data_IF_507568721244
#
_entry.id   IF_507568721244
#
_cell.length_a   1.000
_cell.length_b   1.000
_cell.length_c   1.000
_cell.angle_alpha   90.00
_cell.angle_beta   90.00
_cell.angle_gamma   90.00
#
_symmetry.space_group_name_H-M   'P 1'
#
loop_
_entity.id
_entity.type
_entity.pdbx_description
1 polymer ?
#
# COMPACT_ATOMS: atom_id res chain seq x y z
N UNK A 1 -40.29 -54.72 -6.83
CA UNK A 1 -39.71 -54.89 -5.71
C UNK A 1 -38.20 -54.38 -6.59
N UNK A 2 -37.78 -53.29 -5.89
CA UNK A 2 -36.34 -52.25 -6.80
C UNK A 2 -36.40 -51.53 -8.07
N UNK A 3 -36.26 -50.29 -7.66
CA UNK A 3 -36.45 -49.68 -8.23
C UNK A 3 -35.25 -49.43 -9.45
N UNK A 4 -34.68 -49.15 -10.83
CA UNK A 4 -33.95 -48.54 -11.30
C UNK A 4 -33.88 -47.07 -12.09
N UNK A 5 -33.89 -45.88 -11.06
CA UNK A 5 -33.69 -44.51 -11.48
C UNK A 5 -32.40 -44.47 -12.16
N UNK A 6 -32.40 -44.52 -13.80
CA UNK A 6 -31.76 -43.87 -14.92
C UNK A 6 -31.18 -42.62 -14.50
N UNK A 7 -30.05 -41.64 -13.78
CA UNK A 7 -29.68 -40.60 -13.05
C UNK A 7 -29.10 -40.27 -15.00
N UNK A 8 -29.70 -39.64 -15.50
CA UNK A 8 -29.01 -38.61 -16.58
C UNK A 8 -28.44 -37.54 -16.13
N UNK A 9 -26.82 -37.77 -15.57
CA UNK A 9 -26.23 -36.35 -15.45
C UNK A 9 -25.89 -35.89 -16.29
N UNK A 10 -27.02 -34.31 -16.51
CA UNK A 10 -26.21 -33.31 -17.61
C UNK A 10 -24.42 -32.84 -16.66
N UNK A 11 -23.55 -33.19 -17.25
CA UNK A 11 -22.29 -32.27 -16.72
C UNK A 11 -22.46 -31.16 -17.62
N UNK A 12 -22.83 -30.32 -16.84
CA UNK A 12 -22.56 -28.65 -17.31
C UNK A 12 -21.09 -28.57 -17.12
N UNK A 13 -20.19 -29.13 -17.85
CA UNK A 13 -19.28 -28.28 -18.13
C UNK A 13 -19.35 -26.63 -18.20
N UNK A 14 -18.60 -25.81 -17.01
CA UNK A 14 -17.94 -24.50 -16.99
C UNK A 14 -16.71 -24.60 -17.65
N UNK A 15 -16.71 -23.73 -19.20
CA UNK A 15 -15.49 -23.61 -19.90
C UNK A 15 -15.49 -22.45 -18.95
N UNK A 16 -14.34 -22.33 -18.21
CA UNK A 16 -13.61 -21.30 -17.48
C UNK A 16 -12.84 -20.65 -19.10
N UNK A 17 -13.75 -19.65 -19.46
CA UNK A 17 -12.75 -18.55 -20.57
C UNK A 17 -11.78 -18.18 -19.77
N UNK A 18 -10.64 -18.26 -19.75
CA UNK A 18 -9.38 -17.76 -19.44
C UNK A 18 -9.48 -16.32 -19.45
N UNK A 19 -9.97 -15.43 -19.33
CA UNK A 19 -10.20 -13.96 -18.75
C UNK A 19 -8.71 -13.72 -17.97
N UNK A 20 -7.47 -13.26 -18.18
CA UNK A 20 -6.90 -13.43 -17.18
C UNK A 20 -7.27 -12.70 -15.94
N UNK A 21 -7.63 -13.57 -14.58
CA UNK A 21 -7.81 -12.65 -13.43
C UNK A 21 -7.07 -11.47 -13.27
N UNK A 22 -7.07 -10.01 -13.13
CA UNK A 22 -6.43 -9.05 -12.77
C UNK A 22 -5.51 -9.51 -11.60
N UNK A 23 -3.96 -9.64 -11.78
CA UNK A 23 -3.54 -9.80 -10.89
C UNK A 23 -4.17 -9.03 -9.55
N UNK A 24 -4.39 -9.89 -8.29
CA UNK A 24 -5.09 -9.39 -7.24
C UNK A 24 -3.62 -8.26 -6.97
N UNK A 25 -4.38 -7.06 -6.70
CA UNK A 25 -3.99 -6.13 -6.42
C UNK A 25 -3.11 -6.02 -5.27
N UNK A 26 -3.62 -6.51 -4.25
CA UNK A 26 -2.87 -6.66 -2.86
C UNK A 26 -3.33 -8.39 -2.66
N UNK A 27 -2.67 -9.05 -1.63
CA UNK A 27 -2.36 -10.29 -1.03
C UNK A 27 -3.09 -9.83 0.52
N UNK A 28 -3.90 -10.52 1.08
CA UNK A 28 -4.14 -10.08 2.41
C UNK A 28 -4.26 -11.72 3.04
N UNK A 29 -3.48 -11.85 4.39
CA UNK A 29 -3.92 -13.17 5.38
C UNK A 29 -3.87 -12.60 6.27
N UNK A 30 -4.39 -13.47 7.43
CA UNK A 30 -4.82 -13.65 8.82
C UNK A 30 -3.38 -14.06 9.24
N UNK A 31 -2.32 -13.21 10.31
CA UNK A 31 -1.24 -13.12 10.37
C UNK A 31 -1.47 -13.61 12.20
N UNK A 32 -2.73 -13.62 13.11
CA UNK A 32 -3.04 -14.23 14.11
C UNK A 32 -4.15 -13.80 14.84
N UNK A 33 -4.18 -13.30 16.75
CA UNK A 33 -5.40 -12.83 16.91
C UNK A 33 -4.62 -11.80 17.63
N UNK A 34 -5.08 -10.99 18.60
CA UNK A 34 -4.55 -9.83 18.82
C UNK A 34 -4.74 -8.51 18.37
N UNK A 35 -4.93 -7.23 19.33
CA UNK A 35 -4.47 -6.06 18.98
C UNK A 35 -3.13 -5.32 18.80
N UNK A 36 -2.62 -4.83 18.02
CA UNK A 36 -1.56 -3.59 17.94
C UNK A 36 -2.22 -2.61 17.08
N UNK A 37 -1.17 -1.18 17.30
CA UNK A 37 -1.11 -0.32 16.23
C UNK A 37 -0.74 -0.77 15.13
N UNK A 38 -1.42 0.10 13.98
CA UNK A 38 -0.90 -0.58 12.73
C UNK A 38 0.80 -0.17 12.26
N UNK A 39 1.39 -1.18 11.46
CA UNK A 39 2.50 -1.25 10.94
C UNK A 39 2.81 -0.96 9.86
N UNK A 40 3.37 -0.46 9.00
CA UNK A 40 3.97 -0.45 8.02
C UNK A 40 5.51 -0.81 7.41
N UNK A 41 5.45 -1.77 6.64
CA UNK A 41 7.08 -1.95 5.84
C UNK A 41 7.06 -1.54 4.60
N UNK A 42 7.65 -0.95 3.85
CA UNK A 42 8.17 -0.25 2.99
C UNK A 42 9.64 -0.76 2.38
N UNK A 43 9.64 -1.87 1.91
CA UNK A 43 10.57 -2.53 1.33
C UNK A 43 10.93 -2.26 -0.24
N UNK A 44 11.99 -1.46 -0.20
CA UNK A 44 12.48 -1.15 -1.06
C UNK A 44 13.41 -1.92 -2.34
N UNK A 45 13.03 -2.33 -3.57
CA UNK A 45 13.89 -2.97 -4.51
C UNK A 45 14.71 -1.94 -4.72
N UNK A 46 16.12 -2.52 -4.58
CA UNK A 46 17.18 -1.87 -5.15
C UNK A 46 17.42 -2.09 -6.85
N UNK A 47 17.14 -3.08 -7.09
CA UNK A 47 17.16 -3.16 -8.77
C UNK A 47 15.92 -2.70 -9.28
N UNK A 48 14.87 -2.29 -9.26
CA UNK A 48 13.67 -1.78 -9.59
C UNK A 48 12.71 -0.60 -8.58
N UNK A 49 13.06 0.48 -8.11
CA UNK A 49 12.72 1.09 -7.45
C UNK A 49 10.95 1.07 -7.54
N UNK A 50 10.79 1.14 -9.03
CA UNK A 50 9.40 0.45 -9.65
C UNK A 50 8.52 -0.12 -9.34
N UNK A 51 9.28 -0.90 -8.33
CA UNK A 51 8.99 -3.16 -8.08
C UNK A 51 9.27 -3.24 -7.14
N UNK A 52 9.02 -2.32 -5.50
CA UNK A 52 8.95 -2.22 -4.57
C UNK A 52 7.83 -3.29 -3.69
N UNK A 53 8.23 -3.71 -2.44
CA UNK A 53 6.59 -4.21 -1.94
C UNK A 53 6.02 -3.20 -0.49
N UNK A 54 5.01 -2.92 -0.38
CA UNK A 54 4.57 -2.10 0.84
C UNK A 54 3.65 -3.51 1.65
N UNK A 55 4.04 -3.56 2.70
CA UNK A 55 3.31 -4.62 3.52
C UNK A 55 2.81 -3.74 4.65
N UNK A 56 1.85 -3.86 5.65
CA UNK A 56 0.77 -3.51 5.73
C UNK A 56 0.29 -4.70 6.78
N UNK A 57 0.40 -4.21 8.01
CA UNK A 57 0.07 -5.12 9.39
C UNK A 57 -1.32 -4.23 10.66
N UNK A 58 -2.37 -5.03 10.47
CA UNK A 58 -3.45 -3.66 10.69
C UNK A 58 -4.29 -5.14 11.93
N UNK A 59 -4.58 -3.99 13.03
CA UNK A 59 -5.45 -5.52 13.61
C UNK A 59 -7.05 -4.72 13.84
N UNK A 60 -8.11 -5.71 13.21
CA UNK A 60 -9.80 -5.14 13.41
C UNK A 60 -10.23 -6.34 13.87
N UNK A 61 -11.06 -6.22 14.90
CA UNK A 61 -11.92 -6.65 15.69
C UNK A 61 -11.30 -8.19 16.39
N UNK A 62 -9.64 -7.78 16.77
CA UNK A 62 -9.11 -8.56 17.36
C UNK A 62 -8.35 -9.64 16.50
N UNK A 63 -8.16 -9.86 15.35
CA UNK A 63 -7.57 -10.28 14.40
C UNK A 63 -6.71 -9.48 13.57
N UNK A 64 -5.01 -9.80 13.87
CA UNK A 64 -4.03 -9.58 13.04
C UNK A 64 -4.08 -9.51 11.28
N UNK A 65 -4.08 -8.87 10.33
CA UNK A 65 -4.05 -8.84 8.83
C UNK A 65 -2.21 -8.73 8.84
N UNK A 66 -1.92 -9.37 7.53
CA UNK A 66 -0.80 -8.83 6.57
C UNK A 66 -1.54 -8.53 5.33
N UNK A 67 -1.42 -7.31 5.42
CA UNK A 67 -1.42 -7.05 3.43
C UNK A 67 -0.37 -6.87 3.11
N UNK A 68 -0.36 -7.18 1.47
CA UNK A 68 1.04 -6.97 0.98
C UNK A 68 0.58 -6.64 -0.80
N UNK A 69 1.06 -5.64 -0.66
CA UNK A 69 0.79 -5.16 -1.80
C UNK A 69 1.99 -4.54 -3.03
N UNK A 70 1.97 -4.27 -4.63
CA UNK A 70 3.23 -3.91 -5.20
C UNK A 70 2.91 -2.34 -5.26
N UNK A 71 4.34 -2.20 -4.57
CA UNK A 71 4.90 -0.22 -4.85
C UNK A 71 5.92 0.48 -5.37
N UNK A 72 5.91 1.47 -5.57
CA UNK A 72 7.21 2.02 -6.30
C UNK A 72 7.11 3.54 -5.27
N UNK A 73 8.85 4.16 -5.81
CA UNK A 73 8.86 5.39 -5.22
C UNK A 73 10.10 5.82 -5.87
N UNK A 74 10.25 7.18 -6.18
CA UNK A 74 11.00 7.83 -7.15
C UNK A 74 10.48 7.78 -8.28
N UNK A 75 11.64 7.80 -9.40
CA UNK A 75 10.98 7.56 -11.37
C UNK A 75 12.06 6.72 -11.43
N UNK A 76 12.57 5.84 -10.71
CA UNK A 76 13.47 4.64 -11.10
C UNK A 76 15.05 5.09 -10.52
N UNK A 77 15.10 6.32 -9.70
CA UNK A 77 16.29 6.46 -9.10
C UNK A 77 16.04 6.11 -7.89
N UNK A 78 17.25 5.43 -7.38
CA UNK A 78 17.70 4.95 -5.95
C UNK A 78 18.47 5.78 -5.04
N UNK A 79 18.57 7.20 -5.67
CA UNK A 79 19.35 8.36 -4.52
C UNK A 79 17.97 9.27 -3.82
N UNK A 80 17.95 8.43 -2.43
CA UNK A 80 16.81 9.11 -1.79
C UNK A 80 17.04 10.68 -1.25
N UNK A 81 18.53 11.41 -1.95
CA UNK A 81 18.72 12.76 -1.39
C UNK A 81 18.02 13.36 -3.01
N UNK A 82 17.62 12.78 -4.61
CA UNK A 82 17.78 13.84 -5.33
C UNK A 82 15.96 14.00 -5.24
N UNK A 83 15.77 15.43 -5.47
CA UNK A 83 14.75 15.93 -4.97
C UNK A 83 13.61 16.00 -6.44
N UNK A 84 12.48 15.51 -6.14
CA UNK A 84 11.66 15.13 -7.12
C UNK A 84 11.71 13.66 -8.16
N UNK A 85 12.65 13.01 -7.79
CA UNK A 85 13.55 11.99 -8.70
C UNK A 85 13.42 10.57 -7.87
N UNK A 86 14.49 10.86 -6.52
CA UNK A 86 14.95 9.77 -5.78
C UNK A 86 13.54 9.50 -4.90
N UNK A 87 13.91 7.28 -4.85
CA UNK A 87 13.02 7.25 -3.77
C UNK A 87 12.77 7.57 -2.52
N UNK A 88 11.58 7.67 -1.38
CA UNK A 88 11.38 7.56 -0.05
C UNK A 88 12.98 7.61 0.73
N UNK A 89 13.26 8.46 1.57
CA UNK A 89 14.42 8.03 2.53
C UNK A 89 14.12 7.21 3.51
N UNK A 90 15.07 6.25 4.06
CA UNK A 90 15.48 5.35 4.59
C UNK A 90 14.88 5.69 5.92
N UNK A 91 14.12 4.83 6.76
CA UNK A 91 13.88 5.12 8.29
C UNK A 91 12.47 4.99 8.60
N UNK A 92 12.72 5.46 10.26
CA UNK A 92 10.89 4.84 10.57
C UNK A 92 10.32 6.37 10.28
N UNK A 93 9.17 6.73 10.29
CA UNK A 93 8.23 7.32 10.37
C UNK A 93 7.09 7.49 10.73
N UNK A 94 7.08 8.62 12.21
CA UNK A 94 6.47 8.05 12.86
C UNK A 94 4.85 9.53 13.26
N UNK A 95 3.87 8.50 13.70
CA UNK A 95 2.64 9.27 14.29
C UNK A 95 2.99 10.65 15.09
N UNK A 96 3.82 10.61 15.89
CA UNK A 96 4.00 12.03 17.16
C UNK A 96 5.05 12.68 16.65
N UNK A 97 5.24 12.76 15.01
CA UNK A 97 5.96 13.96 14.44
C UNK A 97 7.11 14.29 14.77
N UNK A 98 8.04 12.91 15.68
CA UNK A 98 9.22 13.04 15.81
C UNK A 98 10.29 13.13 14.38
N UNK A 99 11.47 13.49 14.92
CA UNK A 99 12.03 13.65 13.53
C UNK A 99 11.76 14.82 12.24
N UNK A 100 10.63 15.74 12.32
CA UNK A 100 9.58 15.97 11.17
C UNK A 100 8.99 15.34 10.51
N UNK A 101 9.03 13.99 10.99
CA UNK A 101 8.07 12.60 10.22
C UNK A 101 6.78 12.66 10.55
N UNK A 102 5.70 11.99 9.80
CA UNK A 102 4.70 12.03 10.23
C UNK A 102 4.07 10.24 9.88
N UNK A 103 2.81 10.36 10.30
CA UNK A 103 2.49 8.66 9.86
C UNK A 103 0.75 9.19 9.79
N UNK A 104 0.76 9.89 9.17
CA UNK A 104 -1.08 10.76 8.88
C UNK A 104 -2.05 10.54 7.99
N UNK A 105 -3.17 9.47 8.55
CA UNK A 105 -4.06 9.17 6.82
C UNK A 105 -4.95 10.20 7.33
N UNK A 106 -5.12 10.73 6.01
CA UNK A 106 -6.17 12.38 6.00
C UNK A 106 -7.00 11.61 4.95
N UNK A 107 -7.68 12.38 4.26
CA UNK A 107 -8.72 12.85 3.06
C UNK A 107 -8.07 13.92 2.28
N UNK A 108 -6.96 14.34 2.08
CA UNK A 108 -6.34 15.06 1.48
C UNK A 108 -7.19 15.67 -0.40
N UNK A 109 -7.54 17.20 -0.13
CA UNK A 109 -8.69 17.79 -1.07
C UNK A 109 -7.83 18.44 -1.96
N UNK A 110 -6.64 18.57 -1.51
CA UNK A 110 -6.04 20.57 -1.83
C UNK A 110 -4.65 19.84 -2.56
N UNK A 111 -4.13 20.92 -3.28
CA UNK A 111 -2.16 20.95 -3.42
C UNK A 111 -2.83 20.04 -5.33
N UNK A 112 -1.46 19.06 -5.16
CA UNK A 112 -1.20 18.05 -6.11
C UNK A 112 -2.31 17.14 -6.33
N UNK A 113 -3.06 17.48 -7.69
CA UNK A 113 -4.15 16.61 -7.72
C UNK A 113 -4.22 14.98 -8.18
N UNK A 114 -2.48 14.52 -8.37
CA UNK A 114 -1.84 13.25 -8.61
C UNK A 114 -1.77 12.73 -6.49
N UNK A 115 -1.79 13.22 -5.62
CA UNK A 115 -1.65 12.94 -4.53
C UNK A 115 -3.08 13.16 -3.38
N UNK A 116 -4.07 13.62 -4.14
CA UNK A 116 -5.12 13.59 -3.89
C UNK A 116 -5.93 12.37 -3.72
N UNK A 117 -7.01 12.73 -2.53
CA UNK A 117 -8.03 11.41 -1.98
C UNK A 117 -7.61 10.81 -0.34
N UNK A 118 -7.58 9.65 -0.07
CA UNK A 118 -7.26 9.33 0.69
C UNK A 118 -5.63 9.07 1.06
N UNK A 119 -4.92 8.83 1.73
CA UNK A 119 -3.55 9.17 1.62
C UNK A 119 -2.62 9.19 2.72
N UNK A 120 -1.54 8.61 3.45
CA UNK A 120 -0.91 8.72 4.33
C UNK A 120 0.05 9.89 4.23
N UNK A 121 0.04 10.98 5.12
CA UNK A 121 1.21 12.19 5.46
C UNK A 121 2.26 11.36 5.95
N UNK A 122 3.62 11.46 5.25
CA UNK A 122 4.92 11.26 5.73
C UNK A 122 5.67 12.65 6.64
N UNK A 123 4.90 13.49 6.20
CA UNK A 123 5.86 14.62 6.66
C UNK A 123 6.96 14.88 5.91
N UNK A 124 7.48 15.38 6.70
CA UNK A 124 9.51 15.83 5.71
C UNK A 124 10.68 14.72 6.43
N UNK A 125 11.31 14.29 5.83
CA UNK A 125 12.68 13.32 6.09
C UNK A 125 13.98 13.90 5.69
N UNK A 126 14.89 13.60 6.80
CA UNK A 126 16.19 14.09 6.34
C UNK A 126 16.90 12.39 5.40
N UNK A 127 17.24 12.83 4.47
CA UNK A 127 17.99 11.89 3.46
C UNK A 127 19.14 11.42 4.55
N UNK A 128 20.07 10.32 4.00
CA UNK A 128 21.34 10.22 4.53
C UNK A 128 22.03 11.25 4.25
N UNK A 129 22.16 12.15 3.27
CA UNK A 129 22.91 13.63 3.15
C UNK A 129 22.68 14.46 3.90
N UNK A 130 22.50 15.56 3.22
CA UNK A 130 22.33 17.14 3.88
C UNK A 130 20.65 17.37 3.45
N UNK A 131 19.71 16.82 2.73
CA UNK A 131 18.83 16.92 2.15
C UNK A 131 17.68 16.67 2.76
N UNK A 132 16.71 17.44 3.07
CA UNK A 132 15.10 17.14 3.13
C UNK A 132 14.60 17.34 2.78
N UNK A 133 13.50 15.85 2.45
CA UNK A 133 12.68 15.86 1.67
C UNK A 133 11.27 16.13 2.14
N UNK A 134 10.49 16.94 1.44
CA UNK A 134 9.44 17.50 1.90
C UNK A 134 7.92 16.56 1.43
N UNK A 135 7.20 17.47 1.72
CA UNK A 135 5.87 16.79 1.15
C UNK A 135 5.87 15.10 0.72
N UNK A 136 6.05 14.00 1.54
CA UNK A 136 6.01 12.97 1.26
C UNK A 136 4.54 12.58 1.34
N UNK A 137 4.67 10.91 0.73
CA UNK A 137 2.89 10.76 1.15
C UNK A 137 3.43 9.12 0.90
N UNK A 138 1.84 8.03 0.72
CA UNK A 138 1.48 7.04 0.26
C UNK A 138 0.59 7.32 -0.18
N UNK A 139 0.31 7.32 -1.17
CA UNK A 139 -0.68 7.68 -2.56
C UNK A 139 -0.50 6.90 -3.55
N UNK A 140 -2.07 6.77 -3.84
CA UNK A 140 -2.70 6.80 -5.37
C UNK A 140 -2.37 7.92 -6.26
N UNK A 141 -3.25 7.49 -7.81
CA UNK A 141 -3.24 8.46 -8.90
C UNK A 141 -4.70 9.18 -8.23
N UNK A 142 -4.21 10.17 -7.43
CA UNK A 142 -5.31 11.16 -7.00
C UNK A 142 -6.71 10.68 -7.23
N UNK A 143 -8.04 10.59 -7.08
CA UNK A 143 -9.44 10.78 -7.21
C UNK A 143 -10.13 9.64 -7.92
N UNK A 144 -9.48 9.58 -9.01
CA UNK A 144 -9.89 8.97 -10.51
C UNK A 144 -9.59 7.98 -10.81
N UNK A 145 -8.09 7.37 -9.74
CA UNK A 145 -7.57 6.34 -10.22
C UNK A 145 -6.80 6.52 -11.62
N UNK A 146 -6.20 5.06 -11.71
CA UNK A 146 -5.30 4.73 -12.77
C UNK A 146 -5.84 3.52 -13.30
N UNK A 147 -5.80 3.44 -14.77
CA UNK A 147 -5.80 1.96 -15.41
C UNK A 147 -4.29 1.03 -15.69
N UNK A 148 -3.48 1.83 -15.50
CA UNK A 148 -2.00 1.29 -15.65
C UNK A 148 -0.50 1.63 -14.65
N UNK A 149 -0.04 0.32 -14.81
CA UNK A 149 0.82 0.41 -13.35
C UNK A 149 1.72 1.52 -13.61
N UNK A 150 1.72 2.58 -13.45
CA UNK A 150 2.41 3.79 -13.10
C UNK A 150 3.01 3.62 -11.73
N UNK A 151 4.00 3.06 -10.83
CA UNK A 151 4.13 2.77 -9.94
C UNK A 151 5.23 4.02 -9.50
N UNK A 152 5.56 5.01 -10.39
CA UNK A 152 6.87 6.54 -10.42
C UNK A 152 5.75 7.38 -9.63
N UNK A 153 6.56 8.05 -8.78
CA UNK A 153 6.25 9.29 -7.68
C UNK A 153 7.82 10.11 -7.94
N UNK A 154 7.15 11.52 -7.01
CA UNK A 154 8.36 12.41 -6.76
C UNK A 154 9.36 11.77 -5.69
N UNK A 155 9.61 10.77 -5.24
CA UNK A 155 9.98 10.53 -3.90
C UNK A 155 8.89 9.97 -2.68
N UNK A 156 8.14 9.91 -3.35
CA UNK A 156 6.33 9.06 -2.07
C UNK A 156 6.09 7.53 -2.68
N UNK A 157 5.87 6.85 -1.40
CA UNK A 157 5.56 5.99 -1.95
C UNK A 157 4.29 5.58 -2.93
N UNK A 158 4.02 4.87 -4.12
CA UNK A 158 3.04 5.06 -4.67
C UNK A 158 2.26 3.62 -5.06
N UNK A 159 1.14 3.29 -4.95
CA UNK A 159 0.17 1.94 -4.81
C UNK A 159 -0.80 2.32 -5.74
N UNK A 160 -1.46 1.18 -6.27
CA UNK A 160 -2.64 0.91 -6.84
C UNK A 160 -3.98 1.55 -6.38
N UNK A 161 -4.62 1.76 -6.96
CA UNK A 161 -6.18 2.47 -6.50
C UNK A 161 -7.05 1.54 -5.99
N UNK A 162 -6.72 0.32 -6.10
CA UNK A 162 -7.75 -1.06 -5.35
C UNK A 162 -6.65 -1.08 -4.60
N UNK A 163 -5.33 -0.84 -3.85
CA UNK A 163 -4.77 -1.08 -2.97
C UNK A 163 -4.88 -0.20 -2.10
N UNK A 164 -4.87 0.74 -2.65
CA UNK A 164 -5.35 2.24 -1.44
C UNK A 164 -6.85 2.35 -0.78
N UNK A 165 -7.55 1.79 -1.82
CA UNK A 165 -9.02 1.41 -0.99
C UNK A 165 -9.09 0.46 -0.12
N UNK A 166 -8.55 -0.34 -0.07
CA UNK A 166 -8.48 -1.60 0.71
C UNK A 166 -7.89 -0.99 1.61
N UNK A 167 -6.18 -1.05 1.59
CA UNK A 167 -5.76 -0.55 2.52
C UNK A 167 -6.23 0.62 3.90
N UNK A 168 -6.96 1.80 3.13
CA UNK A 168 -8.03 2.48 3.59
C UNK A 168 -8.87 2.37 4.43
N UNK A 169 -9.47 1.12 3.74
CA UNK A 169 -10.89 0.42 4.62
C UNK A 169 -10.32 0.02 5.91
N UNK A 170 -9.03 -0.97 6.22
CA UNK A 170 -8.51 -1.86 6.68
C UNK A 170 -8.06 -0.55 7.86
N UNK A 171 -7.37 -0.18 7.62
CA UNK A 171 -6.59 0.78 8.61
C UNK A 171 -7.66 1.71 9.15
N UNK A 172 -8.44 2.25 8.17
CA UNK A 172 -9.83 2.79 9.37
C UNK A 172 -10.26 2.32 10.32
N UNK A 173 -10.60 1.28 10.37
CA UNK A 173 -11.05 0.23 10.98
C UNK A 173 -10.25 -0.35 11.87
N UNK A 174 -8.85 0.15 12.32
CA UNK A 174 -7.91 -0.64 12.79
C UNK A 174 -7.46 0.28 14.11
N UNK A 175 -7.38 -1.12 14.86
CA UNK A 175 -6.80 -0.82 16.96
C UNK A 175 -5.94 0.26 16.72
N UNK A 176 -5.53 1.28 17.25
CA UNK A 176 -5.22 2.24 17.25
C UNK A 176 -4.48 3.06 16.34
N UNK A 177 -5.33 3.03 15.52
CA UNK A 177 -5.11 3.58 14.31
C UNK A 177 -3.70 4.95 14.38
N UNK A 178 -3.89 6.02 15.73
CA UNK A 178 -3.21 6.83 16.04
C UNK A 178 -1.63 6.95 15.80
N UNK A 179 -1.61 5.51 16.34
CA UNK A 179 0.09 5.27 16.99
C UNK A 179 0.43 5.02 16.15
N UNK A 180 0.09 3.96 14.92
CA UNK A 180 0.78 3.61 13.63
C UNK A 180 2.10 4.57 13.19
N UNK A 181 2.83 3.01 12.23
CA UNK A 181 4.31 3.67 12.05
C UNK A 181 4.52 3.12 10.95
N UNK A 182 5.33 4.10 9.89
CA UNK A 182 6.23 3.17 8.72
C UNK A 182 7.54 3.39 9.26
N UNK A 183 8.06 1.97 8.78
CA UNK A 183 9.07 1.29 8.44
C UNK A 183 9.70 1.53 6.53
N UNK A 184 10.89 2.34 6.87
CA UNK A 184 11.31 2.15 5.13
C UNK A 184 12.97 1.49 5.02
N UNK A 185 13.29 0.44 4.90
CA UNK A 185 14.03 -0.76 4.57
C UNK A 185 14.57 -0.54 3.04
N UNK A 186 15.95 -0.96 2.88
CA UNK A 186 16.53 -1.33 1.34
C UNK A 186 16.99 -2.69 1.76
#
# INVERSE_FOLDING_TARGET
MLDVLLVIGVAVTLIATGGSAPALAYTEAVQGTGNSAPWFDFDKNPSSALNSTLTAYVSVGGVRYRISQRAGSGNGSTNECLSNQGWLPNGYYWADGRDSTRFEHINKTWGNEVVRGWVWNLGSKKCSGSTTRTELFIHSQGTSGWTNSNYASNGCIKINQTDRTHLHNRFNAAYDKSNGFLQVVS
#
